data_IF_439383390597
#
_entry.id   IF_439383390597
#
_cell.length_a   1.000
_cell.length_b   1.000
_cell.length_c   1.000
_cell.angle_alpha   90.00
_cell.angle_beta   90.00
_cell.angle_gamma   90.00
#
_symmetry.space_group_name_H-M   'P 1'
#
loop_
_entity.id
_entity.type
_entity.pdbx_description
1 polymer ?
#
# COMPACT_ATOMS: atom_id res chain seq x y z
N UNK A 1 -38.33 -35.07 -0.50
CA UNK A 1 -37.32 -33.98 -1.39
C UNK A 1 -37.11 -32.79 -1.12
N UNK A 2 -35.91 -31.81 -1.05
CA UNK A 2 -36.21 -30.50 -0.96
C UNK A 2 -36.51 -30.18 -2.43
N UNK A 3 -37.46 -29.09 -2.27
CA UNK A 3 -37.83 -27.97 -3.35
C UNK A 3 -36.50 -27.71 -4.11
N UNK A 4 -36.75 -26.92 -5.03
CA UNK A 4 -35.94 -26.30 -6.39
C UNK A 4 -35.19 -24.80 -5.60
N UNK A 5 -36.40 -24.17 -4.45
CA UNK A 5 -35.95 -22.97 -3.69
C UNK A 5 -34.97 -23.45 -2.44
N UNK A 6 -35.30 -24.08 -1.66
CA UNK A 6 -33.87 -24.99 -0.65
C UNK A 6 -33.16 -25.77 -1.08
N UNK A 7 -32.79 -26.05 -2.79
CA UNK A 7 -31.47 -26.16 -3.26
C UNK A 7 -30.64 -25.27 -3.78
N UNK A 8 -31.43 -24.21 -4.24
CA UNK A 8 -30.66 -22.85 -4.49
C UNK A 8 -30.62 -22.23 -2.78
N UNK A 9 -30.60 -22.25 -2.16
CA UNK A 9 -30.31 -21.61 -1.05
C UNK A 9 -28.73 -21.93 -0.52
N UNK A 10 -28.65 -23.69 -1.19
CA UNK A 10 -27.46 -24.24 -0.81
C UNK A 10 -26.48 -23.54 -1.56
N UNK A 11 -26.64 -22.69 -2.67
CA UNK A 11 -25.56 -22.13 -3.64
C UNK A 11 -25.01 -21.07 -2.62
N UNK A 12 -23.23 -20.84 -2.67
CA UNK A 12 -22.45 -20.08 -2.47
C UNK A 12 -22.96 -18.53 -3.46
N UNK A 13 -23.49 -17.29 -2.81
CA UNK A 13 -23.60 -16.46 -3.61
C UNK A 13 -22.79 -14.98 -3.39
N UNK A 14 -22.32 -14.71 -4.38
CA UNK A 14 -21.52 -13.31 -4.12
C UNK A 14 -22.73 -11.98 -4.18
N UNK A 15 -22.66 -11.49 -3.16
CA UNK A 15 -23.57 -10.37 -3.05
C UNK A 15 -22.76 -8.85 -3.08
N UNK A 16 -23.53 -7.95 -4.14
CA UNK A 16 -22.92 -6.71 -4.33
C UNK A 16 -23.20 -6.04 -2.77
N UNK A 17 -22.61 -4.79 -2.16
CA UNK A 17 -22.56 -3.99 -0.75
C UNK A 17 -23.56 -3.01 -1.03
N UNK A 18 -24.19 -2.80 -2.22
CA UNK A 18 -25.44 -1.71 -2.77
C UNK A 18 -26.66 -2.85 -2.36
N UNK A 19 -26.76 -4.11 -2.36
CA UNK A 19 -27.78 -5.33 -2.42
C UNK A 19 -28.42 -5.49 -0.79
N UNK A 20 -26.78 -5.73 -0.17
CA UNK A 20 -26.74 -6.48 1.13
C UNK A 20 -26.26 -5.21 2.46
N UNK A 21 -25.89 -4.19 2.10
CA UNK A 21 -26.24 -2.92 2.49
C UNK A 21 -26.03 -1.74 2.17
N UNK A 22 -27.10 -1.47 1.44
CA UNK A 22 -27.64 -0.32 0.89
C UNK A 22 -27.37 0.92 1.81
N UNK A 23 -27.54 0.64 3.06
CA UNK A 23 -27.51 1.45 3.85
C UNK A 23 -25.91 2.29 4.34
N UNK A 24 -25.38 1.39 3.70
CA UNK A 24 -23.62 1.90 4.07
C UNK A 24 -22.92 2.37 2.84
N UNK A 25 -24.22 2.73 1.79
CA UNK A 25 -22.81 3.44 0.37
C UNK A 25 -22.72 4.71 0.97
N UNK A 26 -23.75 5.61 1.49
CA UNK A 26 -23.60 6.81 1.86
C UNK A 26 -21.94 7.62 2.95
N UNK A 27 -22.51 6.24 3.57
CA UNK A 27 -21.07 6.47 4.80
C UNK A 27 -19.95 6.02 4.27
N UNK A 28 -19.94 5.18 3.26
CA UNK A 28 -18.66 5.39 1.81
C UNK A 28 -17.94 6.19 1.01
N UNK A 29 -18.98 6.79 0.73
CA UNK A 29 -18.91 7.89 0.21
C UNK A 29 -18.19 9.08 1.34
N UNK A 30 -18.54 9.15 2.20
CA UNK A 30 -18.24 9.90 3.11
C UNK A 30 -16.31 9.97 3.42
N UNK A 31 -16.48 8.40 4.27
CA UNK A 31 -15.30 7.53 4.57
C UNK A 31 -14.28 8.40 3.64
N UNK A 32 -14.14 7.83 2.38
CA UNK A 32 -13.86 7.86 0.68
C UNK A 32 -13.03 9.50 0.76
N UNK A 33 -13.87 10.51 1.33
CA UNK A 33 -13.35 11.67 1.06
C UNK A 33 -11.62 11.97 1.84
N UNK A 34 -11.75 11.28 3.07
CA UNK A 34 -10.58 11.07 3.98
C UNK A 34 -9.42 10.39 3.40
N UNK A 35 -10.18 9.08 2.50
CA UNK A 35 -8.96 8.71 1.84
C UNK A 35 -8.41 8.77 1.40
N UNK A 36 -9.19 9.61 -0.02
CA UNK A 36 -8.27 10.44 -1.18
C UNK A 36 -7.60 11.72 -0.83
N UNK A 37 -7.86 12.85 0.61
CA UNK A 37 -6.57 12.85 1.15
C UNK A 37 -5.65 12.53 1.57
N UNK A 38 -5.78 10.95 2.16
CA UNK A 38 -4.64 10.64 2.98
C UNK A 38 -3.76 10.02 1.02
N UNK A 39 -4.23 9.63 0.31
CA UNK A 39 -3.72 9.43 -1.21
C UNK A 39 -2.83 10.40 -1.60
N UNK A 40 -3.14 11.54 -1.40
CA UNK A 40 -2.43 12.41 -2.35
C UNK A 40 -1.76 13.46 -1.58
N UNK A 41 -1.78 13.03 0.07
CA UNK A 41 -1.07 13.43 1.04
C UNK A 41 0.50 11.85 1.30
N UNK A 42 0.18 11.55 0.79
CA UNK A 42 1.12 9.71 1.12
C UNK A 42 1.36 8.75 0.21
N UNK A 43 1.76 9.49 -1.35
CA UNK A 43 2.84 8.60 -2.63
C UNK A 43 3.85 7.84 -2.42
N UNK A 44 4.34 8.69 -1.01
CA UNK A 44 5.83 7.66 -0.58
C UNK A 44 5.44 6.95 0.84
N UNK A 45 6.31 5.91 1.16
CA UNK A 45 6.06 5.22 2.04
C UNK A 45 6.54 6.32 3.22
N UNK A 46 7.30 7.20 3.16
CA UNK A 46 7.68 8.29 4.34
C UNK A 46 7.11 9.32 4.45
N UNK A 47 6.38 9.48 3.62
CA UNK A 47 4.78 10.65 3.62
C UNK A 47 3.58 10.05 4.37
N UNK A 48 3.53 8.45 3.69
CA UNK A 48 2.43 8.03 4.39
C UNK A 48 2.64 7.63 6.21
N UNK A 49 4.08 7.49 6.54
CA UNK A 49 4.83 7.40 7.77
C UNK A 49 4.43 8.82 8.27
N UNK A 50 4.18 10.06 7.76
CA UNK A 50 4.50 11.45 8.58
C UNK A 50 2.53 11.44 8.26
N UNK A 51 1.94 10.97 7.76
CA UNK A 51 0.83 11.62 7.64
C UNK A 51 -0.41 10.67 8.49
N UNK A 52 -0.01 9.34 8.66
CA UNK A 52 -0.26 8.47 9.69
C UNK A 52 0.01 8.68 11.23
N UNK A 53 1.26 9.14 11.41
CA UNK A 53 1.96 10.17 12.41
C UNK A 53 0.73 11.04 12.95
N UNK A 54 0.47 12.08 12.30
CA UNK A 54 -0.24 13.53 12.49
C UNK A 54 -1.40 12.46 12.90
N UNK A 55 -2.14 11.95 12.52
CA UNK A 55 -3.80 10.96 12.58
C UNK A 55 -3.73 10.24 14.11
N UNK A 56 -2.40 9.59 14.13
CA UNK A 56 -2.20 9.07 15.22
C UNK A 56 -1.98 10.02 16.39
N UNK A 57 -1.23 11.06 17.02
CA UNK A 57 -1.28 11.96 17.15
C UNK A 57 -2.30 12.45 17.45
N UNK A 58 -3.14 13.41 16.58
CA UNK A 58 -4.67 14.33 16.60
C UNK A 58 -5.49 13.12 17.41
N UNK A 59 -5.49 11.31 17.20
CA UNK A 59 -6.02 11.18 18.20
C UNK A 59 -5.26 10.59 19.56
N UNK A 60 -4.84 11.06 19.67
CA UNK A 60 -4.33 10.92 21.05
C UNK A 60 -2.87 10.07 21.36
N UNK A 61 -2.69 9.04 20.59
CA UNK A 61 -1.24 8.47 20.86
C UNK A 61 -0.24 9.11 21.08
N UNK A 62 0.71 8.82 21.83
CA UNK A 62 2.14 8.92 22.17
C UNK A 62 2.71 8.02 21.97
N UNK A 63 4.27 8.54 21.34
CA UNK A 63 5.27 7.95 21.47
C UNK A 63 5.69 6.74 21.93
N UNK A 64 6.00 5.47 22.07
CA UNK A 64 6.02 4.78 23.18
C UNK A 64 7.54 4.68 23.66
N UNK A 65 7.97 4.14 24.74
CA UNK A 65 8.86 4.85 25.82
C UNK A 65 9.23 3.28 26.18
N UNK A 66 10.12 1.98 25.70
CA UNK A 66 10.54 1.16 26.16
C UNK A 66 10.64 0.89 27.80
N UNK A 67 10.14 -0.05 28.60
CA UNK A 67 9.89 0.13 29.68
C UNK A 67 8.95 0.72 30.54
N UNK A 68 8.28 1.38 30.30
CA UNK A 68 7.19 2.18 30.94
C UNK A 68 5.93 1.12 30.89
N UNK A 69 5.21 1.32 32.29
CA UNK A 69 3.66 0.32 32.20
C UNK A 69 2.45 0.95 31.50
N UNK A 70 1.97 -0.18 30.75
CA UNK A 70 0.67 0.32 30.16
C UNK A 70 -0.10 -0.13 30.55
N UNK A 71 -1.13 0.44 30.96
CA UNK A 71 -2.39 0.91 31.53
C UNK A 71 -3.32 -0.02 30.44
N UNK A 72 -4.68 -0.24 30.68
CA UNK A 72 -5.84 -0.60 29.98
C UNK A 72 -6.21 0.86 29.01
N UNK A 73 -6.25 0.98 28.08
CA UNK A 73 -7.04 2.14 27.17
C UNK A 73 -5.54 3.23 26.58
N UNK A 74 -4.20 2.84 27.04
CA UNK A 74 -3.04 3.42 26.34
C UNK A 74 -3.11 3.16 24.88
N UNK A 75 -2.75 4.23 24.43
CA UNK A 75 -2.51 4.03 23.07
C UNK A 75 -1.22 4.86 22.90
N UNK A 76 -0.17 3.95 22.04
CA UNK A 76 0.96 4.22 21.61
C UNK A 76 1.48 3.75 20.76
N UNK A 77 2.89 4.37 19.64
CA UNK A 77 2.78 4.44 18.13
C UNK A 77 4.57 4.24 18.52
N UNK A 78 4.77 3.68 17.45
CA UNK A 78 6.61 3.71 17.13
C UNK A 78 7.14 3.98 15.78
N UNK A 79 7.68 4.40 15.46
CA UNK A 79 8.17 4.45 13.68
C UNK A 79 9.79 3.60 13.79
N UNK A 80 9.47 2.93 12.34
CA UNK A 80 10.89 2.54 12.23
C UNK A 80 11.60 3.10 10.74
N UNK A 81 12.91 3.16 11.13
CA UNK A 81 13.41 4.39 10.48
C UNK A 81 12.70 5.81 9.11
N UNK A 82 11.70 6.22 9.89
CA UNK A 82 10.70 6.81 9.09
C UNK A 82 9.93 5.78 7.46
N UNK A 83 9.93 4.82 7.89
CA UNK A 83 9.01 4.04 6.21
C UNK A 83 8.21 3.15 6.93
N UNK A 84 8.10 2.71 8.69
CA UNK A 84 7.17 2.01 9.08
C UNK A 84 6.58 2.93 10.23
N UNK A 85 5.34 2.29 10.81
CA UNK A 85 4.99 3.33 11.70
C UNK A 85 3.91 1.83 12.26
N UNK A 86 4.10 1.51 13.81
CA UNK A 86 3.41 0.93 14.63
C UNK A 86 2.77 1.54 15.66
N UNK A 87 1.30 0.92 15.63
CA UNK A 87 0.20 1.48 17.00
C UNK A 87 -0.23 0.60 17.62
N UNK A 88 -0.40 0.72 18.90
CA UNK A 88 -1.11 -0.07 19.36
C UNK A 88 -2.12 0.77 20.97
N UNK A 89 -3.59 0.31 20.66
CA UNK A 89 -4.35 0.71 21.86
C UNK A 89 -3.69 -0.81 22.89
N UNK A 90 -4.03 -0.54 24.68
CA UNK A 90 -3.75 -1.72 25.09
C UNK A 90 -4.81 -1.99 25.42
N UNK A 91 -5.31 -3.06 25.22
CA UNK A 91 -6.62 -3.78 25.92
C UNK A 91 -7.03 -4.09 27.49
N UNK A 92 -8.17 -4.55 27.72
CA UNK A 92 -8.64 -4.82 28.96
C UNK A 92 -7.65 -6.44 29.86
N UNK A 93 -7.93 -7.46 28.58
CA UNK A 93 -6.92 -8.25 28.64
C UNK A 93 -5.62 -8.64 28.99
N UNK A 94 -4.64 -9.50 29.90
CA UNK A 94 -3.49 -9.91 29.18
C UNK A 94 -3.01 -9.68 27.71
N UNK A 95 -1.75 -9.75 27.50
CA UNK A 95 -1.32 -9.80 26.03
C UNK A 95 -1.20 -11.41 26.02
N UNK A 96 -0.89 -12.52 27.05
CA UNK A 96 -1.01 -13.83 27.12
C UNK A 96 -2.60 -14.08 26.83
N UNK A 97 -3.66 -13.57 26.30
CA UNK A 97 -4.65 -13.98 26.44
C UNK A 97 -4.81 -13.86 24.58
N UNK A 98 -3.74 -13.18 24.25
CA UNK A 98 -3.98 -12.84 22.68
C UNK A 98 -3.66 -11.29 22.26
N UNK A 99 -4.02 -11.17 21.74
CA UNK A 99 -4.03 -9.64 20.55
C UNK A 99 -4.33 -9.39 19.00
N UNK A 100 -4.83 -8.32 18.69
CA UNK A 100 -5.41 -8.32 17.32
C UNK A 100 -4.36 -7.33 16.31
N UNK A 101 -3.68 -8.27 15.48
CA UNK A 101 -2.60 -7.11 14.61
C UNK A 101 -3.47 -7.25 13.20
N UNK A 102 -3.28 -6.02 12.92
CA UNK A 102 -3.93 -5.57 11.41
C UNK A 102 -2.31 -4.94 10.55
N UNK A 103 -2.26 -5.81 9.96
CA UNK A 103 -0.73 -5.24 9.41
C UNK A 103 -1.10 -4.92 6.99
N UNK A 104 -0.39 -3.90 6.81
CA UNK A 104 -0.63 -3.20 5.54
C UNK A 104 1.01 -2.54 5.31
N UNK A 105 0.76 -2.86 3.55
CA UNK A 105 2.09 -1.70 3.56
C UNK A 105 2.10 -0.75 2.76
N UNK A 106 2.82 0.30 2.70
CA UNK A 106 3.02 1.20 2.54
C UNK A 106 3.59 1.81 1.54
N UNK A 107 4.51 1.22 0.86
CA UNK A 107 5.04 1.22 -0.43
C UNK A 107 4.77 0.85 -1.64
N UNK A 108 4.89 1.23 -3.07
CA UNK A 108 4.06 0.93 -4.06
C UNK A 108 4.85 1.08 -5.33
N UNK A 109 4.79 0.30 -6.73
CA UNK A 109 5.55 0.60 -7.77
C UNK A 109 5.96 1.80 -8.17
N UNK A 110 7.05 2.10 -8.43
CA UNK A 110 7.36 3.25 -8.69
C UNK A 110 8.98 3.45 -9.69
N UNK A 111 9.19 4.32 -9.96
CA UNK A 111 10.58 4.63 -10.28
C UNK A 111 11.41 5.30 -9.44
N UNK A 112 12.59 5.03 -8.94
CA UNK A 112 13.50 5.55 -7.98
C UNK A 112 14.55 6.05 -8.74
N UNK A 113 15.38 7.26 -8.20
CA UNK A 113 16.53 7.85 -9.09
C UNK A 113 17.67 6.71 -9.11
N UNK A 114 18.54 6.99 -9.87
CA UNK A 114 20.02 6.05 -9.50
C UNK A 114 20.87 6.96 -9.10
N UNK A 115 22.36 6.32 -8.35
CA UNK A 115 22.93 6.95 -7.67
C UNK A 115 23.50 8.30 -8.39
N UNK A 116 23.87 8.20 -9.97
CA UNK A 116 24.17 9.54 -10.82
C UNK A 116 22.88 9.62 -11.51
N UNK A 117 21.54 10.41 -11.12
CA UNK A 117 20.59 10.54 -12.10
C UNK A 117 20.67 11.38 -13.15
N UNK A 118 21.45 12.89 -13.36
CA UNK A 118 21.44 13.64 -13.99
C UNK A 118 22.66 14.05 -15.32
N UNK A 119 21.86 13.63 -16.44
CA UNK A 119 22.47 13.54 -17.55
C UNK A 119 21.86 14.77 -18.39
N UNK A 120 22.50 15.15 -19.97
CA UNK A 120 21.93 15.96 -20.60
C UNK A 120 22.72 14.88 -22.05
N UNK A 121 21.73 15.21 -23.21
CA UNK A 121 21.87 15.03 -24.13
C UNK A 121 21.02 15.64 -25.35
N UNK A 122 22.10 15.98 -26.18
CA UNK A 122 21.13 16.98 -27.91
C UNK A 122 20.34 18.02 -26.87
N UNK A 123 20.46 18.96 -26.51
CA UNK A 123 19.72 19.85 -25.60
C UNK A 123 18.81 19.52 -24.73
N UNK A 124 18.83 18.14 -24.18
CA UNK A 124 17.83 17.64 -23.43
C UNK A 124 18.09 17.62 -22.15
N UNK A 125 17.73 17.87 -20.94
CA UNK A 125 17.99 17.22 -19.85
C UNK A 125 17.14 16.24 -19.28
N UNK A 126 17.40 15.26 -18.33
CA UNK A 126 17.35 14.01 -18.20
C UNK A 126 17.81 13.43 -16.20
N UNK A 127 16.85 12.64 -15.66
CA UNK A 127 17.02 11.82 -14.67
C UNK A 127 17.35 10.59 -15.34
N UNK A 128 17.79 9.63 -15.14
CA UNK A 128 18.06 7.52 -15.08
C UNK A 128 17.75 7.05 -13.75
N UNK A 129 16.55 6.38 -14.01
CA UNK A 129 15.60 5.61 -13.07
C UNK A 129 15.78 4.41 -13.15
N UNK A 130 15.57 3.57 -12.20
CA UNK A 130 15.36 2.57 -11.84
C UNK A 130 14.32 1.69 -11.23
N UNK A 131 12.94 1.12 -11.65
CA UNK A 131 11.87 0.62 -11.24
C UNK A 131 12.04 -0.01 -10.30
N UNK A 132 11.29 -0.20 -9.40
CA UNK A 132 11.20 -0.58 -7.79
C UNK A 132 9.25 -1.68 -8.10
N UNK A 133 9.46 -2.24 -7.66
CA UNK A 133 7.91 -3.48 -8.20
C UNK A 133 7.77 -3.98 -8.94
N UNK A 134 6.64 -4.72 -8.68
CA UNK A 134 6.35 -5.17 -10.46
C UNK A 134 5.36 -3.88 -11.51
N UNK A 135 6.35 -3.20 -12.56
CA UNK A 135 5.42 -2.12 -13.38
C UNK A 135 5.59 -3.05 -14.73
N UNK A 136 4.54 -2.59 -15.43
CA UNK A 136 4.32 -2.31 -16.57
C UNK A 136 4.67 -1.24 -17.53
N UNK A 137 6.06 -1.76 -17.45
CA UNK A 137 7.31 -0.40 -18.20
C UNK A 137 6.22 0.97 -19.15
N UNK A 138 5.50 0.18 -20.30
CA UNK A 138 5.12 0.89 -21.35
C UNK A 138 3.70 1.90 -20.35
N UNK A 139 2.91 1.47 -19.45
CA UNK A 139 2.30 2.78 -18.85
C UNK A 139 3.15 3.91 -18.12
N UNK A 140 3.91 3.91 -18.35
CA UNK A 140 4.89 5.40 -17.53
C UNK A 140 4.85 6.30 -18.57
N UNK A 141 5.04 6.16 -19.76
CA UNK A 141 5.81 7.32 -20.68
C UNK A 141 4.62 7.65 -21.09
N UNK A 142 4.90 9.12 -21.10
CA UNK A 142 3.71 10.36 -21.49
C UNK A 142 2.36 10.69 -20.25
N UNK A 143 2.79 10.09 -19.02
CA UNK A 143 2.07 10.68 -17.74
C UNK A 143 2.69 11.76 -16.84
N UNK A 144 2.07 12.81 -16.63
CA UNK A 144 2.55 14.00 -15.89
C UNK A 144 3.46 13.10 -14.44
N UNK A 145 4.60 13.45 -14.07
CA UNK A 145 5.13 12.95 -13.10
C UNK A 145 5.68 13.66 -12.13
N UNK A 146 5.63 13.47 -10.08
CA UNK A 146 6.33 14.50 -9.47
C UNK A 146 7.75 13.75 -8.86
N UNK A 147 8.51 14.23 -8.19
CA UNK A 147 9.51 14.20 -7.60
C UNK A 147 9.11 14.22 -6.02
N UNK A 148 9.74 13.47 -5.20
CA UNK A 148 9.39 12.93 -4.09
C UNK A 148 10.49 12.29 -3.35
N UNK A 149 11.00 12.81 -2.04
CA UNK A 149 11.81 11.96 -1.16
C UNK A 149 12.52 12.64 -0.45
N UNK A 150 13.74 12.58 -0.27
CA UNK A 150 14.95 12.45 0.64
C UNK A 150 16.34 13.13 0.48
N UNK A 151 17.34 13.82 0.48
CA UNK A 151 18.74 13.61 -0.06
C UNK A 151 19.44 14.58 1.46
N UNK A 152 20.13 13.68 1.95
CA UNK A 152 21.02 13.74 2.81
C UNK A 152 22.43 14.43 2.73
N UNK A 153 22.76 16.14 2.81
CA UNK A 153 23.78 16.37 2.55
C UNK A 153 25.18 16.10 3.14
N UNK A 154 26.17 16.58 2.46
CA UNK A 154 27.77 16.08 3.06
C UNK A 154 27.92 16.90 4.49
N UNK A 155 26.94 17.40 5.56
CA UNK A 155 26.94 17.59 6.76
C UNK A 155 26.15 17.05 7.22
N UNK A 156 25.48 16.02 6.80
CA UNK A 156 24.28 14.76 7.56
C UNK A 156 23.14 15.74 7.43
N UNK A 157 23.10 17.14 6.93
CA UNK A 157 21.47 17.53 7.21
C UNK A 157 20.85 16.80 5.74
N UNK A 158 19.22 16.84 6.10
CA UNK A 158 18.41 16.35 4.99
C UNK A 158 17.51 17.55 4.33
N UNK A 159 17.53 17.22 3.01
CA UNK A 159 16.63 18.28 2.73
C UNK A 159 15.89 17.32 1.75
N UNK A 160 14.52 18.14 2.10
CA UNK A 160 13.05 17.18 1.39
C UNK A 160 12.81 17.84 0.02
N UNK A 161 12.27 16.31 -0.60
CA UNK A 161 11.90 16.82 -2.41
C UNK A 161 10.64 16.91 -2.43
N UNK A 162 9.72 17.67 -3.07
CA UNK A 162 8.93 17.31 -3.41
C UNK A 162 8.10 18.66 -4.28
N UNK A 163 7.97 17.68 -5.74
CA UNK A 163 8.15 18.46 -6.85
C UNK A 163 7.38 17.93 -7.79
N UNK A 164 6.08 19.14 -7.88
CA UNK A 164 4.90 18.36 -9.19
C UNK A 164 3.72 17.89 -8.33
N UNK A 165 3.37 18.39 -7.43
CA UNK A 165 2.40 18.53 -6.35
C UNK A 165 1.20 19.76 -6.55
N UNK A 166 1.50 21.08 -6.24
CA UNK A 166 0.97 22.22 -6.70
C UNK A 166 0.93 22.47 -8.08
N UNK A 167 -0.38 23.44 -8.28
CA UNK A 167 -0.86 23.52 -9.79
C UNK A 167 0.48 24.50 -9.88
N UNK A 168 1.43 25.45 -8.96
CA UNK A 168 2.50 25.79 -9.58
C UNK A 168 3.61 25.22 -9.60
N UNK A 169 3.43 23.83 -9.32
CA UNK A 169 5.13 23.64 -9.59
C UNK A 169 5.22 22.99 -10.89
N UNK A 170 6.33 22.97 -11.63
CA UNK A 170 6.39 21.88 -12.89
C UNK A 170 6.27 20.61 -12.85
N UNK A 171 5.41 19.87 -13.55
CA UNK A 171 5.60 18.36 -13.52
C UNK A 171 6.41 17.56 -14.28
N UNK A 172 7.15 16.52 -14.78
CA UNK A 172 8.22 15.63 -15.46
C UNK A 172 6.99 14.56 -16.25
N UNK A 173 7.56 14.42 -17.46
CA UNK A 173 7.29 13.03 -18.08
C UNK A 173 8.50 11.97 -19.12
N UNK A 174 8.49 11.06 -19.38
CA UNK A 174 9.15 10.01 -19.78
C UNK A 174 8.67 9.91 -21.54
N UNK A 175 9.08 10.16 -22.35
CA UNK A 175 8.56 10.73 -23.55
C UNK A 175 8.31 8.86 -24.15
N UNK A 176 7.62 9.69 -25.28
CA UNK A 176 7.87 7.94 -25.90
C UNK A 176 7.26 8.39 -27.64
N UNK A 177 7.84 7.22 -28.80
CA UNK A 177 8.15 7.49 -29.73
C UNK A 177 6.00 7.79 -30.45
N UNK A 178 6.71 8.54 -31.39
CA UNK A 178 5.00 9.21 -32.44
C UNK A 178 4.77 7.60 -33.18
N UNK A 179 3.59 6.97 -33.48
CA UNK A 179 2.88 6.32 -33.95
C UNK A 179 3.99 6.05 -35.44
N UNK A 180 4.61 6.90 -36.16
CA UNK A 180 5.41 7.08 -37.95
C UNK A 180 6.90 6.33 -37.54
N UNK A 181 7.03 6.95 -36.09
CA UNK A 181 8.41 6.33 -35.98
C UNK A 181 8.41 4.66 -35.01
N UNK A 182 7.52 4.60 -34.66
CA UNK A 182 7.00 3.33 -33.79
C UNK A 182 7.19 1.98 -34.51
N UNK A 183 7.29 1.65 -35.61
CA UNK A 183 7.07 0.09 -36.35
C UNK A 183 8.41 -0.66 -35.60
N UNK A 184 9.14 -0.14 -35.20
CA UNK A 184 10.27 -1.63 -34.48
C UNK A 184 9.94 -1.46 -33.46
N UNK A 185 9.48 -0.49 -32.68
CA UNK A 185 9.06 -0.99 -31.04
C UNK A 185 7.84 -1.83 -30.93
N UNK A 186 6.90 -1.48 -32.34
CA UNK A 186 5.77 -1.89 -31.94
C UNK A 186 5.91 -3.53 -32.29
N UNK A 187 6.92 -3.89 -33.05
CA UNK A 187 7.40 -4.91 -33.28
C UNK A 187 7.83 -6.16 -32.22
N UNK A 188 8.05 -5.60 -31.03
CA UNK A 188 9.07 -5.72 -29.87
C UNK A 188 7.69 -6.40 -28.96
N UNK A 189 7.66 -7.56 -28.19
CA UNK A 189 6.98 -7.74 -26.99
C UNK A 189 6.76 -6.61 -26.36
N UNK A 190 5.17 -6.70 -25.62
CA UNK A 190 5.02 -5.53 -24.52
C UNK A 190 6.02 -5.41 -23.79
N UNK A 191 6.24 -6.44 -22.89
CA UNK A 191 7.79 -6.30 -21.99
C UNK A 191 8.67 -5.44 -22.63
N UNK A 192 9.29 -5.36 -23.98
CA UNK A 192 10.53 -5.06 -24.52
C UNK A 192 10.16 -3.88 -24.99
N UNK A 193 8.64 -3.46 -25.18
CA UNK A 193 8.40 -2.04 -25.97
C UNK A 193 8.58 -0.97 -25.30
N UNK A 194 9.34 -0.68 -24.27
CA UNK A 194 9.95 -0.14 -23.23
C UNK A 194 10.88 -0.79 -22.44
N UNK A 195 12.14 -0.87 -22.50
CA UNK A 195 13.20 -1.08 -21.95
C UNK A 195 13.22 -0.14 -20.22
N UNK A 196 13.95 -0.70 -19.27
CA UNK A 196 13.84 0.26 -18.10
C UNK A 196 15.03 0.81 -18.29
N UNK A 197 15.94 0.98 -19.39
CA UNK A 197 16.97 2.35 -19.95
C UNK A 197 16.07 2.94 -20.13
N UNK A 198 14.58 2.99 -20.79
CA UNK A 198 14.08 4.11 -21.80
C UNK A 198 13.12 4.74 -21.02
N UNK A 199 12.88 4.37 -19.38
CA UNK A 199 12.65 5.03 -18.74
C UNK A 199 13.20 6.21 -17.97
N UNK A 200 13.78 7.38 -18.26
CA UNK A 200 14.27 8.60 -18.53
C UNK A 200 13.28 9.68 -18.22
N UNK A 201 13.60 10.54 -17.27
CA UNK A 201 12.40 11.57 -16.82
C UNK A 201 13.33 12.65 -17.49
N UNK A 202 12.44 13.14 -18.43
CA UNK A 202 12.97 14.60 -18.84
C UNK A 202 11.93 15.80 -18.03
N UNK A 203 13.43 16.53 -17.58
CA UNK A 203 13.40 17.53 -16.65
C UNK A 203 13.53 18.92 -16.67
N UNK A 204 14.64 19.59 -18.26
CA UNK A 204 14.92 20.39 -18.54
C UNK A 204 15.26 20.81 -20.03
N UNK A 205 15.65 21.48 -20.49
CA UNK A 205 15.93 22.07 -21.86
C UNK A 205 17.02 23.32 -21.80
N UNK A 206 17.14 24.17 -20.64
CA UNK A 206 17.55 25.38 -21.01
C UNK A 206 19.04 25.15 -20.54
N UNK A 207 20.01 25.73 -21.61
CA UNK A 207 21.43 25.75 -21.11
C UNK A 207 21.45 27.20 -19.95
N UNK A 208 23.11 26.81 -19.21
CA UNK A 208 23.69 28.08 -18.56
C UNK A 208 23.73 29.49 -19.64
N UNK A 209 24.14 30.28 -19.76
CA UNK A 209 24.83 31.39 -20.41
C UNK A 209 25.72 31.13 -21.27
N UNK A 210 26.88 30.09 -20.43
CA UNK A 210 28.34 30.51 -20.70
C UNK A 210 27.88 29.33 -22.11
N UNK A 211 28.66 30.04 -23.11
CA UNK A 211 28.48 28.72 -24.39
C UNK A 211 29.69 27.76 -24.42
N UNK A 212 31.17 28.13 -23.46
CA UNK A 212 31.80 27.46 -23.99
C UNK A 212 31.84 26.28 -22.66
N UNK A 213 31.07 26.31 -21.49
CA UNK A 213 30.91 25.36 -20.61
C UNK A 213 30.46 24.04 -21.18
N UNK A 214 31.07 22.94 -21.03
CA UNK A 214 30.63 21.91 -21.74
C UNK A 214 29.08 21.55 -20.51
N UNK A 215 27.87 20.44 -20.80
CA UNK A 215 27.04 19.49 -20.08
C UNK A 215 26.09 20.92 -19.55
N UNK A 216 26.28 21.92 -20.41
CA UNK A 216 25.46 23.44 -20.17
C UNK A 216 24.02 23.22 -19.77
N UNK A 217 23.25 22.21 -19.73
CA UNK A 217 22.31 22.12 -19.46
C UNK A 217 21.80 21.35 -17.85
N UNK A 218 22.84 19.68 -17.89
CA UNK A 218 22.97 19.60 -16.50
C UNK A 218 23.65 20.69 -15.67
N UNK A 219 24.27 21.42 -16.24
CA UNK A 219 25.26 22.21 -14.93
C UNK A 219 23.84 23.56 -14.64
N UNK A 220 22.91 23.70 -15.54
CA UNK A 220 21.81 24.71 -14.91
C UNK A 220 20.53 23.95 -13.94
N UNK A 221 20.57 22.74 -14.39
CA UNK A 221 19.59 21.24 -13.52
C UNK A 221 20.40 21.33 -12.11
N UNK A 222 21.79 21.22 -12.05
CA UNK A 222 22.67 20.92 -10.79
C UNK A 222 21.93 22.61 -9.81
N UNK A 223 22.62 24.24 -10.87
CA UNK A 223 22.89 25.17 -10.17
C UNK A 223 21.27 25.42 -9.65
N UNK A 224 19.83 25.03 -10.11
CA UNK A 224 18.43 24.97 -9.41
C UNK A 224 18.59 24.60 -8.71
N UNK A 225 18.93 23.19 -8.69
CA UNK A 225 18.58 22.32 -7.66
C UNK A 225 19.38 22.74 -6.08
N UNK A 226 20.85 23.25 -6.50
CA UNK A 226 21.68 23.78 -5.29
C UNK A 226 21.18 25.00 -4.65
N UNK A 227 20.51 26.04 -5.47
CA UNK A 227 19.45 27.39 -5.06
C UNK A 227 18.60 26.93 -4.11
N UNK A 228 17.69 26.04 -4.75
CA UNK A 228 16.45 25.71 -4.03
C UNK A 228 16.89 24.38 -2.54
N UNK A 229 17.53 23.75 -2.59
CA UNK A 229 17.57 22.47 -1.53
C UNK A 229 19.48 22.89 -1.05
N UNK A 230 20.36 23.19 -1.91
CA UNK A 230 21.29 22.88 -1.14
C UNK A 230 22.49 21.95 -1.54
N UNK A 231 21.65 20.93 -2.72
CA UNK A 231 22.84 19.82 -2.71
C UNK A 231 23.22 19.83 -3.82
N UNK A 232 24.30 18.70 -3.86
CA UNK A 232 25.09 18.75 -5.19
C UNK A 232 25.25 17.64 -6.04
N UNK A 233 25.54 17.34 -7.14
CA UNK A 233 25.35 15.90 -7.93
C UNK A 233 25.61 14.70 -7.04
N UNK A 234 26.88 15.11 -6.17
CA UNK A 234 27.43 13.46 -5.27
C UNK A 234 26.83 13.91 -4.40
N UNK A 235 25.78 14.21 -3.96
CA UNK A 235 24.44 14.11 -3.13
C UNK A 235 23.06 13.36 -3.16
N UNK A 236 23.22 13.11 -4.63
CA UNK A 236 22.60 12.16 -5.14
C UNK A 236 23.22 10.95 -4.79
N UNK A 237 24.24 10.38 -4.01
CA UNK A 237 24.49 8.83 -3.63
C UNK A 237 24.21 8.73 -2.23
N UNK A 238 23.42 9.79 -1.62
CA UNK A 238 22.70 9.86 -0.30
C UNK A 238 21.57 10.12 -0.34
N UNK A 239 20.74 9.90 -1.50
CA UNK A 239 19.16 10.58 -1.85
C UNK A 239 18.73 9.40 -2.41
N UNK A 240 17.12 9.06 -1.43
CA UNK A 240 15.82 8.31 -1.71
C UNK A 240 15.03 9.21 -2.35
N UNK A 241 15.02 9.06 -3.99
CA UNK A 241 14.13 10.09 -4.56
C UNK A 241 13.11 9.52 -5.61
N UNK A 242 11.85 9.02 -5.40
CA UNK A 242 11.08 8.50 -6.02
C UNK A 242 10.26 9.51 -6.87
N UNK A 243 9.92 9.11 -8.02
CA UNK A 243 9.31 9.53 -9.49
C UNK A 243 7.48 9.08 -9.40
N UNK A 244 6.46 9.62 -9.04
CA UNK A 244 5.46 8.99 -9.16
C UNK A 244 4.42 9.90 -9.76
N UNK A 245 3.49 9.51 -10.07
CA UNK A 245 2.10 9.97 -10.98
C UNK A 245 1.81 11.43 -10.38
N UNK A 246 1.85 12.62 -10.86
CA UNK A 246 1.29 13.99 -10.31
C UNK A 246 0.12 13.90 -10.31
N UNK A 247 -0.58 13.14 -10.59
CA UNK A 247 -2.18 13.31 -10.65
C UNK A 247 -2.81 12.78 -9.14
N UNK A 248 -4.06 13.82 -8.90
CA UNK A 248 -4.38 13.48 -7.54
C UNK A 248 -5.72 12.65 -7.43
N UNK A 249 -6.07 11.84 -6.59
CA UNK A 249 -7.13 10.90 -6.02
C UNK A 249 -8.17 11.91 -6.51
N UNK A 250 -9.40 10.65 -7.73
CA UNK A 250 -10.46 11.03 -8.00
C UNK A 250 -11.44 10.64 -7.98
N UNK A 251 -13.10 10.63 -8.25
CA UNK A 251 -13.69 9.86 -8.57
C UNK A 251 -13.90 9.47 -9.80
N UNK A 252 -14.24 8.07 -9.96
CA UNK A 252 -14.20 7.53 -11.48
C UNK A 252 -15.69 7.15 -11.42
N UNK A 253 -16.38 7.03 -12.86
CA UNK A 253 -17.37 6.61 -12.99
C UNK A 253 -18.47 8.23 -12.98
N UNK A 254 -19.59 7.92 -13.46
CA UNK A 254 -20.92 8.50 -13.47
C UNK A 254 -21.38 8.77 -12.34
N UNK A 255 -21.40 7.86 -11.79
CA UNK A 255 -22.38 7.85 -10.37
C UNK A 255 -21.37 7.96 -9.05
N UNK A 256 -19.87 8.02 -9.76
CA UNK A 256 -18.49 8.23 -8.61
C UNK A 256 -18.79 7.75 -7.66
N UNK A 257 -18.72 5.91 -7.88
CA UNK A 257 -18.97 5.28 -6.80
C UNK A 257 -17.18 4.27 -6.36
N UNK A 258 -16.61 4.71 -7.44
CA UNK A 258 -15.21 4.38 -7.77
C UNK A 258 -13.88 5.39 -7.04
N UNK A 259 -12.72 5.29 -6.68
CA UNK A 259 -11.66 6.26 -6.59
C UNK A 259 -10.94 5.32 -8.37
N UNK A 260 -10.26 6.34 -8.32
CA UNK A 260 -8.99 6.18 -9.48
C UNK A 260 -8.02 7.33 -8.88
N UNK A 261 -6.71 6.62 -8.48
CA UNK A 261 -5.51 7.31 -7.91
C UNK A 261 -4.39 6.65 -8.28
N UNK A 262 -3.09 6.74 -7.69
CA UNK A 262 -2.01 6.07 -7.90
C UNK A 262 -1.54 5.44 -5.96
N UNK A 263 -1.39 3.85 -5.91
CA UNK A 263 -0.95 3.64 -4.96
C UNK A 263 -2.07 3.01 -4.15
N UNK A 264 -3.31 2.38 -4.33
CA UNK A 264 -4.18 1.89 -4.00
C UNK A 264 -3.54 0.47 -3.23
N UNK A 265 -2.74 0.35 -3.94
CA UNK A 265 -1.88 -1.12 -3.47
C UNK A 265 -0.52 -0.40 -2.62
N UNK A 266 -0.51 -0.62 -1.44
CA UNK A 266 -1.80 -0.86 -0.24
C UNK A 266 -2.31 -0.27 0.61
N UNK A 267 -2.32 1.63 -0.06
CA UNK A 267 -3.13 2.28 1.17
C UNK A 267 -4.29 2.56 1.04
N UNK A 268 -4.83 1.14 0.41
CA UNK A 268 -6.38 1.31 0.68
C UNK A 268 -6.70 0.25 1.31
N UNK A 269 -6.05 -0.68 2.04
CA UNK A 269 -6.08 -1.32 3.06
C UNK A 269 -5.16 -0.40 4.75
N UNK A 270 -4.65 -0.15 3.83
CA UNK A 270 -3.76 0.55 5.18
C UNK A 270 -4.10 1.90 5.83
N UNK A 271 -4.68 2.63 5.31
CA UNK A 271 -5.70 3.51 5.86
C UNK A 271 -7.28 3.30 6.40
N UNK A 272 -7.90 2.53 5.82
CA UNK A 272 -8.91 1.53 6.68
C UNK A 272 -8.36 0.93 7.97
N UNK A 273 -7.31 0.15 8.00
CA UNK A 273 -6.58 -0.42 9.52
C UNK A 273 -6.26 0.95 10.34
N UNK A 274 -5.57 1.51 9.84
CA UNK A 274 -4.90 3.05 10.55
C UNK A 274 -6.62 3.26 11.43
N UNK A 275 -7.66 3.78 10.40
CA UNK A 275 -8.86 4.57 10.88
C UNK A 275 -9.73 3.66 12.01
N UNK A 276 -9.20 2.41 12.17
CA UNK A 276 -10.09 1.27 13.26
C UNK A 276 -9.61 1.38 13.76
N UNK A 277 -7.88 1.32 13.82
CA UNK A 277 -7.04 1.61 15.02
C UNK A 277 -7.05 2.62 15.86
N UNK A 278 -7.40 3.94 15.22
CA UNK A 278 -7.59 5.09 15.63
C UNK A 278 -8.89 5.26 16.51
N UNK A 279 -10.08 4.61 15.95
CA UNK A 279 -11.27 4.55 16.49
C UNK A 279 -11.44 3.95 17.93
N UNK A 280 -10.69 2.83 17.96
CA UNK A 280 -10.94 2.14 18.79
C UNK A 280 -10.45 2.99 20.27
N UNK A 281 -11.41 2.71 21.83
CA UNK A 281 -10.82 2.93 23.00
C UNK A 281 -10.40 2.57 24.05
N UNK A 282 -11.19 1.30 24.14
CA UNK A 282 -10.87 0.04 25.39
C UNK A 282 -11.04 -1.17 24.88
N UNK A 283 -10.59 -1.78 24.21
CA UNK A 283 -10.81 -3.15 23.04
C UNK A 283 -10.47 -4.24 24.44
N UNK A 284 -11.40 -4.98 24.68
CA UNK A 284 -10.84 -6.57 24.99
C UNK A 284 -9.30 -6.78 25.09
N UNK A 285 -8.94 -6.81 23.70
CA UNK A 285 -7.70 -7.77 23.36
C UNK A 285 -7.40 -6.37 22.92
N UNK A 286 -5.25 -6.76 23.15
CA UNK A 286 -4.55 -5.13 22.56
C UNK A 286 -5.02 -5.23 21.05
N UNK A 287 -4.58 -4.22 20.64
CA UNK A 287 -4.87 -4.13 19.19
C UNK A 287 -3.80 -3.22 18.57
N UNK A 288 -3.25 -3.73 17.60
CA UNK A 288 -2.25 -3.19 16.92
C UNK A 288 -1.46 -3.12 15.31
N UNK A 289 -1.63 -1.91 15.18
CA UNK A 289 -1.83 -1.90 13.39
C UNK A 289 -0.46 -1.38 13.09
N UNK A 290 0.04 -2.08 11.80
CA UNK A 290 1.60 -2.07 11.63
C UNK A 290 1.37 -1.82 10.25
N UNK A 291 2.14 -0.52 9.60
CA UNK A 291 2.02 -0.20 8.35
C UNK A 291 3.46 -0.28 8.27
N UNK A 292 3.80 -1.25 6.90
CA UNK A 292 5.25 -1.68 6.85
C UNK A 292 5.38 -1.25 5.32
N UNK A 293 6.98 -1.16 5.11
CA UNK A 293 7.57 -0.81 3.88
C UNK A 293 7.89 -2.22 3.47
N UNK A 294 8.31 -2.20 2.06
CA UNK A 294 9.27 -3.04 0.90
C UNK A 294 8.40 -4.60 0.23
N UNK A 295 7.25 -4.41 0.84
CA UNK A 295 6.13 -5.71 0.39
C UNK A 295 6.29 -6.03 -1.01
N UNK A 296 6.43 -4.82 -2.03
CA UNK A 296 6.63 -4.91 -3.44
C UNK A 296 8.11 -5.56 -3.82
N UNK A 297 8.75 -5.48 -3.13
CA UNK A 297 10.69 -5.70 -3.52
C UNK A 297 10.68 -7.28 -2.53
N UNK A 298 9.38 -8.01 -2.06
CA UNK A 298 9.63 -9.11 -0.98
C UNK A 298 9.48 -8.74 0.29
N UNK A 299 9.89 -7.92 1.14
CA UNK A 299 9.55 -7.78 2.40
C UNK A 299 10.91 -7.57 2.88
N UNK A 300 12.15 -7.80 2.38
CA UNK A 300 13.37 -7.74 2.60
C UNK A 300 14.14 -6.47 3.39
N UNK A 301 15.27 -6.74 4.24
CA UNK A 301 15.36 -5.45 5.08
C UNK A 301 15.23 -4.73 5.74
N UNK A 302 15.68 -4.01 6.65
CA UNK A 302 15.75 -3.48 7.87
C UNK A 302 13.61 -2.75 7.96
N UNK A 303 13.38 -2.63 6.81
CA UNK A 303 12.18 -1.78 6.97
C UNK A 303 10.78 -2.86 6.11
N UNK A 304 11.19 -3.99 5.55
CA UNK A 304 10.58 -4.70 5.49
C UNK A 304 10.31 -5.83 6.66
N UNK A 305 9.03 -6.49 6.49
CA UNK A 305 8.67 -7.32 7.80
C UNK A 305 9.35 -8.49 7.73
N UNK A 306 9.75 -8.79 7.12
CA UNK A 306 10.90 -9.93 7.45
C UNK A 306 11.89 -9.86 8.18
N UNK A 307 11.97 -8.37 9.04
CA UNK A 307 12.97 -8.30 9.90
C UNK A 307 12.07 -8.08 11.16
N UNK A 308 12.44 -8.12 12.36
CA UNK A 308 12.46 -8.27 13.58
C UNK A 308 11.93 -6.83 14.31
N UNK A 309 11.68 -6.22 13.34
CA UNK A 309 11.07 -4.50 14.62
C UNK A 309 9.32 -4.72 14.76
N UNK A 310 8.67 -5.48 14.39
CA UNK A 310 7.24 -5.78 14.35
C UNK A 310 7.18 -6.54 15.70
N UNK A 311 8.48 -7.55 15.89
CA UNK A 311 8.04 -8.74 16.69
C UNK A 311 8.87 -7.97 17.95
N UNK A 312 9.82 -7.25 17.92
CA UNK A 312 10.42 -6.21 18.92
C UNK A 312 9.66 -5.56 19.57
N UNK A 313 8.31 -4.85 18.69
CA UNK A 313 7.87 -3.97 19.35
C UNK A 313 6.35 -5.08 20.09
N UNK A 314 5.98 -5.72 19.73
CA UNK A 314 5.32 -6.80 19.99
C UNK A 314 6.05 -7.44 21.96
N UNK A 315 6.90 -8.42 21.32
CA UNK A 315 7.70 -8.26 22.99
C UNK A 315 7.71 -7.15 23.78
N UNK A 316 7.79 -5.82 23.62
CA UNK A 316 8.03 -4.74 24.52
C UNK A 316 6.78 -4.83 25.24
N UNK A 317 5.41 -4.33 24.05
CA UNK A 317 4.35 -4.06 24.69
C UNK A 317 4.15 -5.58 25.67
N UNK A 318 4.40 -6.69 25.79
CA UNK A 318 4.80 -7.95 26.64
C UNK A 318 4.92 -7.67 27.88
N UNK A 319 6.36 -7.02 27.48
CA UNK A 319 7.28 -6.58 28.65
C UNK A 319 6.49 -5.81 29.55
N UNK A 320 6.17 -4.69 28.98
CA UNK A 320 5.60 -3.02 29.58
C UNK A 320 4.17 -3.60 30.53
N UNK A 321 3.71 -5.00 30.28
CA UNK A 321 2.43 -5.66 30.84
C UNK A 321 2.97 -6.65 31.40
N UNK A 322 3.80 -7.53 31.50
CA UNK A 322 4.71 -8.55 32.63
C UNK A 322 4.01 -9.80 31.45
N UNK A 323 3.88 -9.80 30.76
CA UNK A 323 3.44 -11.10 29.60
C UNK A 323 4.31 -11.74 29.30
N UNK A 324 3.83 -12.88 28.90
CA UNK A 324 4.83 -14.06 28.35
C UNK A 324 4.74 -13.69 26.36
N UNK A 325 5.85 -13.20 26.23
CA UNK A 325 6.05 -13.22 24.73
C UNK A 325 5.17 -13.64 23.65
N UNK A 326 5.55 -15.35 24.58
CA UNK A 326 5.73 -16.58 23.66
C UNK A 326 4.12 -17.31 23.24
N UNK A 327 3.73 -17.20 24.72
CA UNK A 327 2.27 -17.38 24.86
C UNK A 327 1.30 -16.15 24.33
N UNK A 328 1.62 -15.14 23.87
CA UNK A 328 1.23 -14.43 23.99
C UNK A 328 0.85 -13.98 22.28
N UNK A 329 2.22 -14.48 21.36
CA UNK A 329 2.05 -14.49 20.02
C UNK A 329 1.02 -15.97 19.73
N UNK A 330 1.25 -17.32 20.43
CA UNK A 330 0.34 -18.46 20.51
C UNK A 330 -1.74 -18.04 20.45
N UNK A 331 -1.44 -17.01 21.18
CA UNK A 331 -3.35 -16.53 20.87
C UNK A 331 -3.35 -15.49 20.29
N UNK A 332 -2.32 -15.06 19.56
CA UNK A 332 -2.58 -13.23 18.38
C UNK A 332 -3.03 -14.01 17.48
N UNK A 333 -4.14 -13.38 16.93
CA UNK A 333 -4.64 -13.26 15.74
C UNK A 333 -4.09 -12.22 15.01
N UNK A 334 -3.90 -12.49 13.48
CA UNK A 334 -4.10 -11.40 12.27
C UNK A 334 -4.28 -11.63 11.11
N UNK A 335 -5.31 -9.77 10.77
CA UNK A 335 -5.45 -9.62 9.69
C UNK A 335 -4.17 -9.23 8.62
N UNK A 336 -3.64 -10.15 7.96
CA UNK A 336 -2.86 -9.26 6.96
C UNK A 336 -3.60 -8.77 5.12
N UNK A 337 -3.55 -7.73 5.65
CA UNK A 337 -4.30 -6.49 4.11
C UNK A 337 -3.52 -7.04 3.36
N UNK A 338 -3.48 -7.05 2.14
CA UNK A 338 -2.86 -6.84 0.72
C UNK A 338 -4.03 -6.90 -0.49
N UNK A 339 -3.72 -6.23 -1.32
CA UNK A 339 -4.68 -5.60 -2.50
C UNK A 339 -5.15 -7.45 -3.31
N UNK A 340 -6.32 -7.35 -4.01
CA UNK A 340 -6.70 -8.40 -4.57
C UNK A 340 -7.03 -8.11 -6.20
N UNK A 341 -6.95 -8.41 -7.38
CA UNK A 341 -6.89 -8.56 -8.34
C UNK A 341 -8.54 -8.37 -8.60
N UNK A 342 -9.13 -7.11 -9.12
CA UNK A 342 -10.83 -7.49 -9.40
C UNK A 342 -10.85 -8.38 -10.55
N UNK A 343 -11.93 -8.73 -10.67
CA UNK A 343 -12.09 -9.33 -11.98
C UNK A 343 -12.58 -8.73 -13.65
N UNK A 344 -11.86 -7.83 -14.16
CA UNK A 344 -12.03 -7.01 -15.60
C UNK A 344 -12.63 -7.92 -16.65
N UNK A 345 -13.96 -7.85 -16.86
CA UNK A 345 -14.24 -8.80 -17.84
C UNK A 345 -13.82 -8.12 -19.24
N UNK A 346 -13.03 -7.22 -19.52
CA UNK A 346 -11.92 -6.58 -20.76
C UNK A 346 -10.58 -7.67 -20.75
N UNK A 347 -10.80 -8.39 -19.55
CA UNK A 347 -9.48 -9.13 -19.83
C UNK A 347 -9.85 -10.92 -18.95
N UNK A 348 -11.29 -11.25 -18.96
CA UNK A 348 -11.61 -11.83 -18.33
C UNK A 348 -11.07 -13.44 -18.65
N UNK A 349 -10.06 -13.85 -19.87
CA UNK A 349 -9.17 -14.79 -19.80
C UNK A 349 -7.68 -15.45 -18.74
N UNK A 350 -7.87 -14.05 -17.95
CA UNK A 350 -6.57 -14.04 -17.09
C UNK A 350 -7.53 -14.44 -15.46
N UNK A 351 -8.47 -15.02 -15.21
CA UNK A 351 -9.58 -14.88 -14.23
C UNK A 351 -9.81 -16.76 -14.64
N UNK A 352 -10.45 -16.96 -13.29
CA UNK A 352 -11.57 -18.00 -13.05
C UNK A 352 -12.49 -17.66 -12.65
N UNK A 353 -13.74 -17.06 -13.07
CA UNK A 353 -14.73 -16.59 -12.50
C UNK A 353 -15.72 -17.08 -11.03
N UNK A 354 -15.61 -17.95 -10.91
CA UNK A 354 -16.05 -18.75 -9.80
C UNK A 354 -15.38 -18.67 -8.35
N UNK A 355 -14.40 -18.29 -8.57
CA UNK A 355 -13.22 -17.92 -7.54
C UNK A 355 -12.34 -16.65 -7.60
N UNK A 356 -12.52 -15.65 -8.49
CA UNK A 356 -12.31 -14.72 -8.40
C UNK A 356 -12.90 -13.26 -7.75
N UNK A 357 -12.43 -11.96 -7.12
CA UNK A 357 -13.06 -10.76 -6.63
C UNK A 357 -13.44 -9.87 -7.93
N UNK A 358 -14.54 -9.27 -6.83
CA UNK A 358 -15.64 -8.26 -7.95
C UNK A 358 -15.51 -7.03 -7.21
N UNK A 359 -15.33 -6.30 -7.75
CA UNK A 359 -15.28 -4.81 -7.29
C UNK A 359 -16.54 -4.29 -7.19
N UNK A 360 -17.12 -4.10 -5.80
CA UNK A 360 -18.51 -3.40 -5.55
C UNK A 360 -19.08 -4.81 -4.36
N UNK A 361 -18.63 -6.12 -4.16
CA UNK A 361 -18.96 -7.05 -3.73
C UNK A 361 -18.21 -7.01 -1.70
N UNK A 362 -17.87 -6.00 -1.79
CA UNK A 362 -17.01 -5.75 -0.29
C UNK A 362 -15.55 -6.64 -0.41
N UNK A 363 -15.05 -6.70 0.84
CA UNK A 363 -13.83 -7.11 1.30
C UNK A 363 -13.47 -8.79 0.77
N UNK A 364 -12.77 -8.42 0.43
CA UNK A 364 -12.08 -10.32 -0.08
C UNK A 364 -11.41 -11.10 0.67
N UNK A 365 -11.97 -12.28 1.29
CA UNK A 365 -11.11 -13.01 2.11
C UNK A 365 -10.34 -14.12 1.53
N UNK A 366 -8.87 -13.83 1.34
CA UNK A 366 -7.73 -15.17 0.72
C UNK A 366 -7.53 -16.43 1.73
N UNK A 367 -7.69 -17.29 1.54
CA UNK A 367 -7.15 -18.70 2.55
C UNK A 367 -5.70 -18.85 2.42
N UNK A 368 -5.35 -18.40 1.02
CA UNK A 368 -3.74 -17.93 0.49
C UNK A 368 -3.75 -17.57 -0.62
N UNK A 369 -2.40 -17.11 -0.74
CA UNK A 369 -2.50 -15.90 -2.12
C UNK A 369 -0.70 -16.40 -3.24
N UNK A 370 -0.18 -17.60 -2.56
CA UNK A 370 1.08 -17.76 -3.27
C UNK A 370 0.61 -18.77 -4.74
N UNK A 371 1.47 -18.40 -5.35
CA UNK A 371 1.51 -18.97 -6.82
C UNK A 371 1.53 -20.52 -7.11
N UNK A 372 0.94 -21.01 -8.28
CA UNK A 372 0.82 -22.47 -8.79
C UNK A 372 0.19 -23.50 -7.02
N UNK A 373 1.48 -24.60 -6.74
CA UNK A 373 1.54 -25.27 -5.36
C UNK A 373 1.47 -24.37 -4.26
N UNK A 374 1.14 -23.11 -3.88
CA UNK A 374 0.69 -22.45 -3.14
C UNK A 374 2.26 -22.54 -2.45
N UNK A 375 3.33 -21.78 -3.43
CA UNK A 375 4.59 -22.07 -2.80
C UNK A 375 4.40 -20.12 -2.43
N UNK A 376 5.41 -19.93 -1.14
CA UNK A 376 5.55 -18.51 -0.74
C UNK A 376 4.25 -17.93 -0.44
N UNK A 377 3.26 -18.59 0.33
CA UNK A 377 1.82 -17.96 1.11
C UNK A 377 1.61 -18.64 2.33
N UNK A 378 1.56 -17.78 3.38
CA UNK A 378 0.85 -18.61 4.36
C UNK A 378 -0.61 -19.19 3.91
N UNK A 379 -1.13 -20.83 4.22
CA UNK A 379 -1.85 -20.99 4.06
C UNK A 379 -3.50 -20.92 5.49
N UNK A 380 -4.32 -20.48 5.40
CA UNK A 380 -5.51 -19.76 6.79
C UNK A 380 -6.00 -21.43 7.18
N UNK A 381 -6.09 -21.61 8.22
CA UNK A 381 -6.86 -22.62 8.72
C UNK A 381 -8.23 -22.42 8.37
N UNK A 382 -8.98 -23.48 8.53
CA UNK A 382 -10.43 -23.70 7.99
C UNK A 382 -10.96 -22.84 9.45
N UNK A 383 -10.47 -23.18 10.79
CA UNK A 383 -10.77 -22.25 11.61
C UNK A 383 -10.34 -20.77 11.76
N UNK A 384 -9.36 -20.50 11.46
CA UNK A 384 -9.41 -19.07 11.37
C UNK A 384 -10.21 -18.64 10.06
N UNK A 385 -10.55 -18.79 8.98
CA UNK A 385 -11.36 -18.74 7.76
C UNK A 385 -12.75 -18.73 8.77
N UNK A 386 -13.60 -19.56 9.56
CA UNK A 386 -14.55 -19.57 10.02
C UNK A 386 -15.15 -18.67 11.19
N UNK A 387 -13.94 -18.36 12.00
CA UNK A 387 -13.65 -17.45 13.01
C UNK A 387 -13.93 -15.69 11.99
N UNK A 388 -12.99 -15.67 11.02
CA UNK A 388 -13.52 -13.94 10.37
C UNK A 388 -14.56 -14.16 9.96
N UNK A 389 -15.14 -15.16 9.07
CA UNK A 389 -16.55 -14.92 7.97
C UNK A 389 -17.62 -14.96 9.53
N UNK A 390 -17.71 -15.80 10.27
CA UNK A 390 -18.88 -15.16 11.19
C UNK A 390 -18.61 -13.83 11.90
N UNK A 391 -17.68 -13.57 12.46
CA UNK A 391 -17.22 -12.35 12.63
C UNK A 391 -17.23 -11.01 12.00
N UNK A 392 -17.15 -11.12 10.17
CA UNK A 392 -17.78 -10.13 9.38
C UNK A 392 -19.33 -10.55 9.22
N UNK A 393 -19.89 -11.49 9.20
CA UNK A 393 -21.39 -11.49 9.27
C UNK A 393 -22.29 -11.23 10.50
N UNK A 394 -21.64 -10.96 11.75
CA UNK A 394 -22.22 -11.24 13.24
C UNK A 394 -22.22 -9.42 12.98
N UNK A 395 -21.11 -8.46 11.95
CA UNK A 395 -21.47 -6.87 11.90
C UNK A 395 -21.71 -6.77 10.74
N UNK A 396 -22.56 -7.42 10.36
CA UNK A 396 -22.93 -6.89 8.70
C UNK A 396 -21.84 -6.15 8.11
N UNK A 397 -20.99 -7.14 7.72
CA UNK A 397 -19.92 -7.10 6.50
C UNK A 397 -19.80 -7.30 5.60
N UNK A 398 -20.01 -7.19 4.20
CA UNK A 398 -20.09 -7.88 3.46
C UNK A 398 -18.76 -8.14 2.72
N UNK A 399 -18.51 -9.52 2.47
CA UNK A 399 -17.69 -10.25 2.13
C UNK A 399 -17.50 -10.91 1.21
N UNK A 400 -16.16 -11.55 0.22
CA UNK A 400 -16.56 -12.31 -0.81
C UNK A 400 -15.03 -13.31 -0.85
N UNK A 401 -15.32 -14.42 -1.18
CA UNK A 401 -13.95 -15.62 -1.17
C UNK A 401 -13.42 -14.89 -2.38
N UNK A 402 -12.08 -15.32 -2.74
CA UNK A 402 -11.51 -15.04 -3.87
C UNK A 402 -9.81 -15.58 -4.29
N UNK A 403 -9.61 -15.71 -5.19
CA UNK A 403 -7.93 -16.87 -5.65
C UNK A 403 -7.45 -15.19 -6.79
N UNK A 404 -5.85 -14.78 -6.45
CA UNK A 404 -5.79 -14.17 -7.69
C UNK A 404 -5.36 -14.61 -8.95
N UNK A 405 -6.28 -14.38 -9.80
CA UNK A 405 -6.65 -14.85 -11.40
C UNK A 405 -6.24 -16.95 -11.43
N UNK A 406 -6.08 -17.14 -12.80
CA UNK A 406 -6.16 -18.71 -12.92
C UNK A 406 -4.69 -19.26 -12.05
N UNK A 407 -4.67 -20.17 -11.75
CA UNK A 407 -3.52 -21.05 -10.68
C UNK A 407 -2.31 -21.01 -11.43
N UNK A 408 -2.14 -21.87 -12.69
CA UNK A 408 -0.86 -20.96 -13.40
C UNK A 408 0.00 -19.86 -14.05
N UNK A 409 -1.15 -18.61 -13.83
CA UNK A 409 -0.54 -17.51 -14.24
C UNK A 409 -0.93 -16.60 -13.15
N UNK A 410 -2.22 -16.49 -12.07
CA UNK A 410 -1.93 -15.40 -10.94
C UNK A 410 -1.06 -15.99 -10.09
N UNK A 411 -1.10 -15.42 -8.46
CA UNK A 411 -0.40 -15.59 -7.36
C UNK A 411 0.22 -15.03 -7.38
N UNK A 412 0.69 -14.32 -5.96
CA UNK A 412 1.78 -13.63 -5.24
C UNK A 412 1.87 -13.82 -4.01
N UNK A 413 2.88 -13.22 -3.41
CA UNK A 413 3.23 -13.50 -1.92
C UNK A 413 2.79 -12.35 -1.18
N UNK A 414 2.20 -11.85 -0.03
CA UNK A 414 1.93 -11.23 1.25
C UNK A 414 2.94 -11.48 2.09
N UNK A 415 2.58 -10.23 2.94
CA UNK A 415 3.38 -10.58 4.03
C UNK A 415 2.52 -10.97 5.53
N UNK A 416 1.50 -12.37 5.41
CA UNK A 416 0.87 -12.79 5.75
C UNK A 416 2.13 -13.96 6.55
N UNK A 417 2.71 -14.67 5.05
CA UNK A 417 3.83 -15.78 5.99
C UNK A 417 4.87 -15.61 6.81
N UNK A 418 5.29 -14.07 6.67
CA UNK A 418 6.25 -13.27 7.95
C UNK A 418 5.66 -13.84 8.81
N UNK A 419 4.16 -13.13 9.47
CA UNK A 419 3.71 -12.79 10.30
C UNK A 419 2.96 -14.79 11.39
N UNK A 420 2.73 -15.67 10.06
CA UNK A 420 2.35 -16.72 10.78
C UNK A 420 3.58 -17.54 11.06
N UNK A 421 4.98 -17.59 10.54
CA UNK A 421 5.92 -18.19 10.98
C UNK A 421 6.38 -17.70 12.33
N UNK A 422 5.76 -16.89 13.40
CA UNK A 422 6.22 -16.27 14.42
C UNK A 422 4.83 -17.29 15.05
N UNK A 423 4.47 -18.16 14.89
CA UNK A 423 3.19 -18.91 15.51
C UNK A 423 2.05 -18.07 16.44
N UNK A 424 1.18 -17.15 15.08
CA UNK A 424 0.55 -16.13 15.15
C UNK A 424 -0.74 -17.04 14.20
N UNK A 425 -2.21 -16.98 13.82
CA UNK A 425 -3.03 -17.11 13.48
C UNK A 425 -3.09 -16.15 12.51
N UNK A 426 -3.22 -16.17 11.12
CA UNK A 426 -3.07 -15.46 10.38
C UNK A 426 -3.94 -15.68 9.10
N UNK A 427 -4.39 -13.99 8.65
CA UNK A 427 -5.41 -14.99 7.07
C UNK A 427 -5.36 -13.03 6.73
N UNK A 428 -5.38 -13.55 5.20
CA UNK A 428 -5.40 -12.90 3.95
C UNK A 428 -6.23 -12.20 3.65
N UNK A 429 -6.65 -10.97 4.08
CA UNK A 429 -7.79 -9.92 3.61
C UNK A 429 -7.20 -8.57 2.26
N UNK A 430 -8.12 -8.29 1.64
CA UNK A 430 -8.24 -6.81 0.78
C UNK A 430 -9.08 -6.62 -0.30
N UNK A 431 -8.83 -5.45 -0.42
CA UNK A 431 -9.88 -4.86 -1.19
C UNK A 431 -9.68 -5.16 -2.43
N UNK A 432 -10.37 -5.32 -3.62
CA UNK A 432 -10.22 -5.62 -5.39
C UNK A 432 -9.96 -4.12 -6.06
N UNK A 433 -8.98 -4.63 -6.54
CA UNK A 433 -8.05 -3.39 -7.38
C UNK A 433 -8.16 -3.69 -8.95
N UNK A 434 -9.09 -2.75 -9.96
CA UNK A 434 -8.69 -2.73 -11.58
C UNK A 434 -7.47 -2.04 -11.26
N UNK A 435 -6.61 -3.04 -12.57
CA UNK A 435 -5.56 -2.07 -12.80
C UNK A 435 -4.29 -2.10 -12.14
N UNK A 436 -4.27 -2.63 -10.95
CA UNK A 436 -3.29 -2.89 -9.52
C UNK A 436 -1.80 -2.61 -10.67
N UNK A 437 -0.85 -2.52 -9.77
CA UNK A 437 0.62 -1.72 -10.41
C UNK A 437 0.44 -0.53 -11.44
N UNK A 438 -0.07 -0.68 -11.55
CA UNK A 438 -0.52 0.90 -13.17
C UNK A 438 -0.41 2.03 -12.19
N UNK A 439 -0.06 3.12 -12.73
CA UNK A 439 0.12 4.53 -12.48
C UNK A 439 -0.97 5.27 -12.17
N UNK A 440 -2.30 4.15 -12.78
CA UNK A 440 -3.56 4.90 -11.70
C UNK A 440 -4.21 3.68 -11.73
N UNK A 441 -4.89 3.03 -10.94
CA UNK A 441 -5.76 2.04 -10.21
C UNK A 441 -6.91 2.34 -9.82
N UNK A 442 -7.79 1.54 -9.97
CA UNK A 442 -9.42 1.88 -9.57
C UNK A 442 -10.12 0.99 -8.58
N UNK A 443 -10.46 1.41 -7.26
CA UNK A 443 -11.21 0.61 -6.45
C UNK A 443 -12.95 1.38 -5.74
N UNK A 444 -13.55 0.46 -5.45
CA UNK A 444 -14.71 0.66 -5.46
C UNK A 444 -15.14 1.43 -3.94
N UNK A 445 -15.49 2.43 -3.77
CA UNK A 445 -15.50 2.83 -2.16
C UNK A 445 -16.78 2.12 -1.59
N UNK A 446 -17.27 1.42 -1.86
CA UNK A 446 -17.78 0.47 -0.93
C UNK A 446 -17.03 -1.02 -0.68
N UNK A 447 -15.80 -0.94 -1.03
CA UNK A 447 -15.31 -2.30 -0.91
C UNK A 447 -14.35 -1.61 0.03
N UNK A 448 -13.58 -0.49 0.05
CA UNK A 448 -12.97 0.49 0.71
C UNK A 448 -13.60 0.50 2.15
N UNK A 449 -14.83 0.93 2.22
CA UNK A 449 -15.70 0.74 3.65
C UNK A 449 -15.72 -0.47 4.21
N UNK A 450 -15.88 -1.39 3.77
CA UNK A 450 -15.96 -3.01 3.86
C UNK A 450 -15.09 -3.51 4.56
N UNK A 451 -13.34 -2.79 3.58
CA UNK A 451 -12.53 -3.27 4.53
C UNK A 451 -12.17 -2.43 6.33
N UNK A 452 -12.78 -1.14 6.36
CA UNK A 452 -12.70 -0.37 7.41
C UNK A 452 -13.83 -1.06 8.57
N UNK A 453 -14.80 -1.57 8.08
CA UNK A 453 -15.53 -2.15 8.82
C UNK A 453 -15.38 -3.52 9.46
N UNK A 454 -14.19 -4.61 8.35
CA UNK A 454 -13.78 -5.50 8.74
C UNK A 454 -12.55 -5.40 9.73
N UNK A 455 -11.93 -4.62 9.52
CA UNK A 455 -10.27 -3.76 10.67
C UNK A 455 -11.47 -3.36 12.00
N UNK A 456 -12.29 -2.61 11.79
CA UNK A 456 -13.01 -2.36 13.42
C UNK A 456 -13.64 -3.24 14.07
N UNK A 457 -14.43 -4.64 13.45
CA UNK A 457 -14.99 -5.64 13.65
C UNK A 457 -13.94 -6.20 14.25
N UNK A 458 -12.68 -6.33 13.52
CA UNK A 458 -12.26 -6.88 14.47
C UNK A 458 -10.73 -6.69 15.60
N UNK A 459 -10.89 -5.20 15.30
CA UNK A 459 -10.76 -4.81 17.05
C UNK A 459 -11.18 -4.94 17.75
N UNK A 460 -12.87 -4.58 17.64
CA UNK A 460 -14.12 -4.50 18.96
C UNK A 460 -14.11 -6.19 19.19
N UNK A 461 -14.17 -7.35 18.59
CA UNK A 461 -13.97 -7.90 18.96
C UNK A 461 -13.20 -8.54 20.47
N UNK A 462 -14.07 -9.24 21.56
CA UNK A 462 -13.68 -9.80 22.01
C UNK A 462 -14.40 -11.08 23.06
N UNK A 463 -14.56 -11.87 21.61
CA UNK A 463 -14.17 -13.46 21.84
C UNK A 463 -13.12 -14.22 21.78
#
# INVERSE_FOLDING_TARGET
MKTTEELKALLYKNETVADAAPDALQAAQDFCEGYKTFLDSAKTEREAVRTSEKLLQDAGYKKFVPGEKLAPGTKVYTINREKCILAATIGTKSLEAGFHLNIAHIDSPRLDLRPVPVFEKTGIGYLRTHYYGGIRKYQWPTIPLALHGVVYRADGTCAEICIGEKDSDPVFCITDLLPHLGAKQNAKSLAEGITAEDLNVLIASQPIADKDAEQRIKLNILGMLNEAYGITERDFTRAEIEVVPAHKARDIGLDRAMIGAYGHDDRVDAYPALMAEIGITAPAYTTICVLTDKEETGSDGVTGLNSMYTFHFIQQLCAAQGADYITACKAGKCLSADVTAAYDPTFADAFEPDNATYAGNGVAIYKYTGARGKSGTSDASAEMVSYLTRLLEKNTVVWQIGEMGKLDLGGGGTVAKYVANQDIDTIDIGVPVLSMHAPFEVVSKADVYMAYLTFKAFCEDAE
#
